data_IF_549331496590
#
_entry.id   IF_549331496590
#
_cell.length_a   1.000
_cell.length_b   1.000
_cell.length_c   1.000
_cell.angle_alpha   90.00
_cell.angle_beta   90.00
_cell.angle_gamma   90.00
#
_symmetry.space_group_name_H-M   'P 1'
#
loop_
_entity.id
_entity.type
_entity.pdbx_description
1 polymer ?
#
# COMPACT_ATOMS: atom_id res chain seq x y z
N UNK A 1 -21.16 13.95 -12.60
CA UNK A 1 -20.55 13.39 -12.83
C UNK A 1 -20.47 11.92 -13.35
N UNK A 2 -19.52 11.45 -13.97
CA UNK A 2 -19.75 9.75 -14.46
C UNK A 2 -19.16 8.87 -13.92
N UNK A 3 -20.21 7.92 -13.40
CA UNK A 3 -19.96 6.95 -12.64
C UNK A 3 -19.56 5.09 -13.36
N UNK A 4 -18.73 4.94 -13.49
CA UNK A 4 -18.50 3.24 -13.47
C UNK A 4 -18.66 2.49 -12.82
N UNK A 5 -19.51 1.02 -13.01
CA UNK A 5 -19.59 -0.13 -11.44
C UNK A 5 -18.42 -0.89 -11.68
N UNK A 6 -17.81 -1.48 -11.00
CA UNK A 6 -17.07 -2.67 -11.02
C UNK A 6 -17.55 -4.08 -9.96
N UNK A 7 -18.38 -4.47 -10.36
CA UNK A 7 -19.07 -5.76 -9.26
C UNK A 7 -18.52 -6.89 -9.59
N UNK A 8 -18.63 -7.48 -8.31
CA UNK A 8 -18.07 -9.26 -8.59
C UNK A 8 -18.24 -9.96 -7.05
N UNK A 9 -18.25 -10.73 -6.77
CA UNK A 9 -18.57 -11.83 -5.35
C UNK A 9 -16.90 -11.15 -4.37
N UNK A 10 -17.62 -11.37 -3.03
CA UNK A 10 -15.83 -10.90 -2.41
C UNK A 10 -15.00 -12.08 -2.40
N UNK A 11 -13.73 -11.37 -2.19
CA UNK A 11 -12.50 -12.35 -2.69
C UNK A 11 -12.05 -12.86 -4.17
N UNK A 12 -13.03 -12.17 -4.57
CA UNK A 12 -12.72 -12.42 -6.10
C UNK A 12 -11.89 -11.54 -6.82
N UNK A 13 -10.79 -10.96 -6.36
CA UNK A 13 -9.80 -9.74 -6.72
C UNK A 13 -10.72 -8.60 -6.69
N UNK A 14 -11.50 -8.24 -7.56
CA UNK A 14 -11.90 -6.74 -7.60
C UNK A 14 -11.03 -5.68 -7.47
N UNK A 15 -10.26 -5.59 -5.79
CA UNK A 15 -9.75 -4.53 -5.39
C UNK A 15 -8.33 -4.68 -6.22
N UNK A 16 -7.51 -5.68 -6.19
CA UNK A 16 -6.59 -5.85 -7.01
C UNK A 16 -6.21 -4.79 -8.47
N UNK A 17 -8.01 -5.34 -8.92
CA UNK A 17 -8.05 -5.35 -10.53
C UNK A 17 -8.34 -3.46 -10.70
N UNK A 18 -9.23 -3.15 -9.67
CA UNK A 18 -10.05 -2.13 -9.99
C UNK A 18 -9.37 -0.42 -10.42
N UNK A 19 -7.86 -0.97 -10.14
CA UNK A 19 -6.84 0.49 -10.79
C UNK A 19 -6.64 0.12 -12.01
N UNK A 20 -6.73 -1.22 -12.75
CA UNK A 20 -6.24 -1.36 -13.86
C UNK A 20 -7.68 -0.86 -14.65
N UNK A 21 -8.97 -1.35 -14.20
CA UNK A 21 -10.06 -1.27 -14.54
C UNK A 21 -10.51 0.45 -14.84
N UNK A 22 -10.25 1.64 -13.81
CA UNK A 22 -10.04 2.59 -13.90
C UNK A 22 -9.60 3.00 -14.52
N UNK A 23 -8.32 3.20 -15.07
CA UNK A 23 -7.35 3.44 -16.27
C UNK A 23 -7.81 2.90 -17.05
N UNK A 24 -8.28 1.90 -17.59
CA UNK A 24 -8.79 1.60 -18.94
C UNK A 24 -10.48 2.32 -19.84
N UNK A 25 -10.85 2.88 -18.38
CA UNK A 25 -12.62 3.39 -18.61
C UNK A 25 -12.06 5.21 -18.10
N UNK A 26 -11.07 4.95 -18.23
CA UNK A 26 -10.92 6.99 -17.66
C UNK A 26 -11.61 7.13 -16.50
N UNK A 27 -11.60 6.50 -15.30
CA UNK A 27 -11.80 6.91 -13.96
C UNK A 27 -10.91 8.02 -13.43
N UNK A 28 -10.94 8.83 -12.37
CA UNK A 28 -10.28 10.13 -12.07
C UNK A 28 -10.36 9.99 -10.81
N UNK A 29 -10.85 8.64 -9.97
CA UNK A 29 -10.68 7.76 -8.78
C UNK A 29 -11.77 7.12 -8.35
N UNK A 30 -11.36 6.32 -7.09
CA UNK A 30 -11.93 5.05 -7.29
C UNK A 30 -12.75 5.02 -5.97
N UNK A 31 -13.83 4.59 -6.00
CA UNK A 31 -14.69 4.47 -4.60
C UNK A 31 -14.60 2.67 -4.01
N UNK A 32 -13.67 2.27 -2.77
CA UNK A 32 -14.41 0.84 -2.75
C UNK A 32 -13.70 0.90 -1.02
N UNK A 33 -14.89 -0.28 -1.10
CA UNK A 33 -14.43 -0.36 0.74
C UNK A 33 -14.67 0.63 1.69
N UNK A 34 -15.62 1.95 0.84
CA UNK A 34 -16.06 2.86 2.17
C UNK A 34 -14.29 4.09 1.78
N UNK A 35 -14.21 4.10 1.06
CA UNK A 35 -13.12 4.99 0.99
C UNK A 35 -13.17 5.56 -0.68
N UNK A 36 -12.51 6.80 -1.14
CA UNK A 36 -12.64 7.77 -2.01
C UNK A 36 -11.13 7.66 -2.10
N UNK A 37 -10.70 7.56 -3.64
CA UNK A 37 -9.04 7.08 -3.38
C UNK A 37 -8.57 7.57 -5.08
N UNK A 38 -7.69 8.42 -5.11
CA UNK A 38 -7.50 9.14 -6.47
C UNK A 38 -5.85 8.99 -6.52
N UNK A 39 -5.10 8.37 -7.25
CA UNK A 39 -3.92 8.11 -7.65
C UNK A 39 -3.72 7.29 -6.08
N UNK A 40 -2.60 7.69 -5.85
CA UNK A 40 -1.86 7.16 -4.61
C UNK A 40 -2.21 8.02 -3.23
N UNK A 41 -3.71 8.60 -3.17
CA UNK A 41 -4.38 9.42 -1.84
C UNK A 41 -5.50 8.73 -1.42
N UNK A 42 -5.63 8.60 -0.25
CA UNK A 42 -6.84 8.66 0.23
C UNK A 42 -7.78 10.04 0.36
N UNK A 43 -8.59 10.28 -0.45
CA UNK A 43 -9.70 11.86 -0.49
C UNK A 43 -10.31 12.16 1.01
N UNK A 44 -10.65 11.27 0.81
CA UNK A 44 -11.88 10.88 2.19
C UNK A 44 -12.45 9.20 2.84
N UNK A 45 -13.22 8.87 3.70
CA UNK A 45 -13.66 8.17 3.75
C UNK A 45 -12.95 7.61 5.04
N UNK A 46 -13.63 6.28 5.86
CA UNK A 46 -13.57 5.36 6.31
C UNK A 46 -13.34 4.21 5.49
N UNK A 47 -12.54 3.02 6.33
CA UNK A 47 -12.17 1.62 5.48
C UNK A 47 -13.29 0.69 6.43
N UNK A 48 -13.67 0.50 5.69
CA UNK A 48 -14.72 -0.88 5.80
C UNK A 48 -13.95 -2.19 6.76
N UNK A 49 -12.46 -2.61 5.91
CA UNK A 49 -11.36 -3.54 6.65
C UNK A 49 -11.29 -3.27 8.13
N UNK A 50 -11.57 -1.73 8.51
CA UNK A 50 -10.89 -1.73 9.78
C UNK A 50 -12.12 -2.02 10.90
N UNK A 51 -13.48 -2.55 10.46
CA UNK A 51 -14.26 -2.35 11.17
C UNK A 51 -13.95 -3.87 11.82
N UNK A 52 -14.93 -4.22 13.27
CA UNK A 52 -14.53 -5.33 13.60
C UNK A 52 -15.52 -6.98 13.27
N UNK A 53 -16.81 -6.22 13.34
CA UNK A 53 -18.05 -6.77 12.68
C UNK A 53 -18.36 -6.89 11.07
N UNK A 54 -18.67 -7.83 10.73
CA UNK A 54 -19.23 -7.57 9.68
C UNK A 54 -20.29 -6.71 8.97
N UNK A 55 -20.78 -6.58 9.75
CA UNK A 55 -22.34 -5.58 9.70
C UNK A 55 -21.98 -4.35 9.66
N UNK A 56 -21.05 -3.87 10.24
CA UNK A 56 -20.62 -2.38 10.78
C UNK A 56 -19.65 -2.27 9.80
N UNK A 57 -18.50 -3.41 8.85
CA UNK A 57 -18.16 -3.40 7.63
C UNK A 57 -18.78 -2.74 6.33
N UNK A 58 -20.31 -3.40 6.52
CA UNK A 58 -21.10 -3.26 5.44
C UNK A 58 -21.87 -1.97 5.31
N UNK A 59 -21.91 -1.49 6.50
CA UNK A 59 -22.59 0.10 7.07
C UNK A 59 -21.50 0.69 6.34
N UNK A 60 -20.32 0.41 6.33
CA UNK A 60 -19.43 1.64 6.46
C UNK A 60 -19.29 1.80 4.62
N UNK A 61 -18.83 0.56 3.94
CA UNK A 61 -18.84 0.29 3.18
C UNK A 61 -19.77 0.44 1.98
N UNK A 62 -21.21 0.90 2.40
CA UNK A 62 -22.43 1.63 1.85
C UNK A 62 -22.33 3.11 1.92
N UNK A 63 -21.38 3.75 2.80
CA UNK A 63 -21.34 4.79 3.47
C UNK A 63 -23.16 5.37 4.20
N UNK A 64 -23.91 4.28 4.74
CA UNK A 64 -24.53 4.49 5.91
C UNK A 64 -24.35 5.50 6.97
N UNK A 65 -23.40 5.88 7.23
CA UNK A 65 -23.06 6.63 8.35
C UNK A 65 -22.83 7.99 7.56
N UNK A 66 -23.28 9.10 7.76
CA UNK A 66 -23.59 10.60 7.63
C UNK A 66 -22.37 11.43 7.87
N UNK A 67 -21.92 11.32 8.22
CA UNK A 67 -20.56 11.93 8.39
C UNK A 67 -19.42 11.37 7.41
N UNK A 68 -19.51 10.27 7.51
CA UNK A 68 -18.31 9.63 6.49
C UNK A 68 -18.85 9.72 5.06
N UNK A 69 -20.30 9.63 4.52
CA UNK A 69 -20.94 9.86 3.39
C UNK A 69 -20.52 11.55 2.71
N UNK A 70 -21.05 12.07 4.27
CA UNK A 70 -20.72 14.02 3.13
C UNK A 70 -19.88 14.35 3.31
N UNK A 71 -18.68 13.49 4.37
CA UNK A 71 -16.95 13.65 3.94
C UNK A 71 -16.37 13.56 2.11
N UNK A 72 -16.84 12.17 1.63
CA UNK A 72 -16.81 11.75 0.77
C UNK A 72 -17.63 12.30 -0.60
N UNK A 73 -18.89 13.46 -0.31
CA UNK A 73 -19.71 13.94 -1.27
C UNK A 73 -18.59 15.21 -1.58
N UNK A 74 -18.37 16.11 -0.20
CA UNK A 74 -17.36 16.82 -0.16
C UNK A 74 -16.04 16.97 -1.09
N UNK A 75 -15.44 16.16 -0.87
CA UNK A 75 -14.35 15.40 -1.53
C UNK A 75 -14.72 15.12 -3.10
N UNK A 76 -15.68 14.82 -3.75
CA UNK A 76 -15.61 14.34 -4.84
C UNK A 76 -16.55 16.01 -5.71
N UNK A 77 -17.28 16.74 -5.04
CA UNK A 77 -17.57 18.29 -5.22
C UNK A 77 -16.13 19.16 -5.30
N UNK A 78 -15.65 18.96 -4.77
CA UNK A 78 -14.24 19.80 -4.78
C UNK A 78 -13.86 19.53 -6.10
N UNK A 79 -13.42 21.16 -7.02
CA UNK A 79 -12.88 21.63 -7.86
C UNK A 79 -11.77 21.45 -7.63
N UNK A 80 -10.65 21.35 -6.44
CA UNK A 80 -9.42 21.26 -6.57
C UNK A 80 -8.88 19.82 -6.67
N UNK A 81 -10.03 18.68 -6.59
CA UNK A 81 -9.62 16.95 -6.77
C UNK A 81 -10.17 16.58 -8.34
N UNK A 82 -10.21 17.66 -9.16
CA UNK A 82 -10.60 17.73 -10.56
C UNK A 82 -11.23 15.99 -11.01
N UNK A 83 -12.16 15.72 -10.26
CA UNK A 83 -12.99 14.32 -10.06
C UNK A 83 -14.05 14.37 -11.15
N UNK A 84 -14.35 14.03 -12.13
CA UNK A 84 -15.37 14.00 -13.67
C UNK A 84 -15.60 12.71 -13.58
N UNK A 85 -15.33 11.33 -13.55
CA UNK A 85 -15.38 10.04 -13.44
C UNK A 85 -15.01 8.89 -12.27
N UNK A 86 -15.93 8.55 -11.92
CA UNK A 86 -15.54 7.81 -10.58
C UNK A 86 -15.50 6.08 -11.10
N UNK A 87 -14.85 4.91 -10.23
CA UNK A 87 -15.25 3.86 -10.79
C UNK A 87 -15.78 3.66 -9.10
N UNK A 88 -17.10 2.84 -9.37
CA UNK A 88 -17.06 2.29 -7.85
C UNK A 88 -17.49 0.92 -8.12
N UNK A 89 -16.48 0.24 -7.01
CA UNK A 89 -16.28 -1.37 -6.83
C UNK A 89 -17.26 -1.63 -5.49
N UNK A 90 -17.75 -2.98 -5.80
CA UNK A 90 -18.65 -3.33 -5.38
C UNK A 90 -19.56 -5.06 -5.28
N UNK A 91 -19.63 -5.45 -4.18
CA UNK A 91 -19.74 -7.01 -4.33
C UNK A 91 -21.01 -7.64 -4.83
N UNK A 92 -22.30 -6.43 -5.47
CA UNK A 92 -23.74 -6.31 -6.17
C UNK A 92 -23.70 -5.27 -6.68
N UNK A 93 -24.79 -5.47 -7.26
CA UNK A 93 -25.71 -3.67 -8.42
C UNK A 93 -26.50 -3.95 -6.83
N UNK A 94 -26.63 -4.05 -6.29
CA UNK A 94 -27.79 -3.75 -5.42
C UNK A 94 -27.18 -2.91 -3.82
N UNK A 95 -25.56 -2.85 -4.37
CA UNK A 95 -24.58 -2.25 -3.18
C UNK A 95 -24.38 -1.15 -4.05
N UNK A 96 -23.77 -1.15 -5.51
CA UNK A 96 -23.98 0.08 -6.05
C UNK A 96 -25.12 0.87 -5.80
N UNK A 97 -26.13 0.49 -5.89
CA UNK A 97 -27.44 1.71 -5.75
C UNK A 97 -27.44 2.53 -4.75
N UNK A 98 -26.93 1.14 -3.81
CA UNK A 98 -27.44 1.78 -2.11
C UNK A 98 -25.66 3.09 -2.12
N UNK A 99 -24.85 2.71 -2.87
CA UNK A 99 -23.71 3.82 -2.47
C UNK A 99 -23.94 5.16 -3.40
N UNK A 100 -24.39 4.68 -4.81
CA UNK A 100 -25.38 5.97 -5.58
C UNK A 100 -26.01 6.51 -4.98
N UNK A 101 -27.25 6.05 -4.34
CA UNK A 101 -28.10 7.01 -3.66
C UNK A 101 -27.52 7.35 -2.23
N UNK A 102 -26.84 6.94 -1.78
CA UNK A 102 -25.79 7.40 -0.56
C UNK A 102 -24.94 9.02 -0.85
N UNK A 103 -24.26 8.65 -2.11
CA UNK A 103 -22.72 9.82 -2.25
C UNK A 103 -23.77 10.89 -3.07
N UNK A 104 -25.34 9.83 -3.33
CA UNK A 104 -26.08 11.49 -4.26
C UNK A 104 -25.32 11.95 -5.67
N UNK A 105 -24.62 10.49 -6.58
CA UNK A 105 -24.16 10.20 -7.47
C UNK A 105 -24.87 10.13 -9.06
N UNK A 106 -24.81 10.31 -10.11
CA UNK A 106 -25.21 9.83 -10.92
C UNK A 106 -25.52 7.87 -11.33
N UNK A 107 -26.35 7.93 -11.37
CA UNK A 107 -26.49 5.90 -12.05
C UNK A 107 -24.88 5.40 -12.93
N UNK A 108 -24.99 4.51 -12.65
CA UNK A 108 -23.43 4.01 -13.46
C UNK A 108 -23.88 3.97 -14.94
N UNK A 109 -23.24 4.94 -15.87
CA UNK A 109 -23.53 4.48 -17.25
C UNK A 109 -23.12 3.04 -17.97
N UNK A 110 -22.13 2.43 -17.36
CA UNK A 110 -22.01 0.76 -17.21
C UNK A 110 -21.31 0.47 -15.96
N UNK A 111 -21.78 -1.13 -16.16
CA UNK A 111 -21.37 -1.73 -15.04
C UNK A 111 -20.23 -3.13 -15.91
N UNK A 112 -19.29 -3.14 -14.84
CA UNK A 112 -18.13 -4.14 -15.56
C UNK A 112 -18.20 -5.32 -14.66
N UNK A 113 -18.72 -6.38 -15.10
CA UNK A 113 -18.36 -7.76 -13.84
C UNK A 113 -16.88 -8.15 -14.09
N UNK A 114 -16.20 -8.91 -12.91
CA UNK A 114 -15.29 -9.31 -12.27
C UNK A 114 -14.75 -10.88 -13.54
N UNK A 115 -15.43 -11.49 -14.03
CA UNK A 115 -15.76 -12.66 -14.88
C UNK A 115 -15.64 -11.91 -16.57
N UNK A 116 -15.41 -10.24 -16.47
CA UNK A 116 -15.12 -9.73 -18.17
C UNK A 116 -13.63 -9.49 -17.83
N UNK A 117 -12.90 -9.06 -16.71
CA UNK A 117 -11.63 -9.03 -16.39
C UNK A 117 -10.24 -9.76 -15.89
N UNK A 118 -10.91 -10.60 -15.56
CA UNK A 118 -10.53 -12.32 -14.57
C UNK A 118 -10.72 -13.41 -14.90
N UNK A 119 -9.51 -14.43 -15.65
CA UNK A 119 -10.55 -15.88 -15.69
C UNK A 119 -10.74 -16.64 -14.22
N UNK A 120 -11.49 -17.73 -14.78
CA UNK A 120 -12.10 -18.63 -13.32
C UNK A 120 -10.77 -18.80 -12.28
N UNK A 121 -9.70 -18.89 -13.32
CA UNK A 121 -8.46 -19.59 -12.32
C UNK A 121 -8.05 -18.49 -11.89
N UNK A 122 -8.33 -17.47 -11.92
CA UNK A 122 -7.45 -16.19 -10.99
C UNK A 122 -8.30 -15.73 -10.10
N UNK A 123 -9.88 -16.20 -10.25
CA UNK A 123 -10.81 -15.95 -9.14
C UNK A 123 -10.56 -16.85 -8.13
N UNK A 124 -10.00 -18.23 -8.74
CA UNK A 124 -10.45 -19.50 -7.65
C UNK A 124 -8.97 -18.84 -6.83
N UNK A 125 -7.88 -19.02 -7.39
CA UNK A 125 -6.55 -18.40 -6.59
C UNK A 125 -6.89 -17.11 -5.68
N UNK A 126 -7.57 -16.13 -6.01
CA UNK A 126 -7.72 -14.75 -5.63
C UNK A 126 -8.95 -15.13 -3.84
N UNK A 127 -9.45 -16.28 -3.79
CA UNK A 127 -10.59 -16.71 -2.86
C UNK A 127 -9.66 -17.58 -2.50
N UNK A 128 -8.37 -18.61 -2.87
CA UNK A 128 -7.72 -19.45 -2.12
C UNK A 128 -6.96 -18.42 -0.86
N UNK A 129 -5.97 -17.54 -1.40
CA UNK A 129 -5.76 -16.95 -0.57
C UNK A 129 -6.21 -16.00 0.11
N UNK A 130 -7.18 -15.40 0.17
CA UNK A 130 -8.00 -14.68 1.06
C UNK A 130 -8.41 -15.81 2.28
N UNK A 131 -8.87 -16.60 1.77
CA UNK A 131 -9.35 -17.94 2.85
C UNK A 131 -8.33 -18.22 3.81
N UNK A 132 -7.15 -19.01 3.18
CA UNK A 132 -6.08 -19.93 3.83
C UNK A 132 -4.94 -18.36 4.25
N UNK A 133 -5.08 -17.41 3.12
CA UNK A 133 -3.43 -16.39 3.89
C UNK A 133 -4.43 -15.08 4.77
N UNK A 134 -5.47 -14.92 4.61
CA UNK A 134 -6.05 -13.39 4.95
C UNK A 134 -5.85 -12.24 4.31
N UNK A 135 -5.41 -12.85 3.60
CA UNK A 135 -4.59 -11.23 2.73
C UNK A 135 -6.13 -10.39 1.67
N UNK A 136 -5.69 -9.30 1.94
CA UNK A 136 -6.68 -8.22 1.29
C UNK A 136 -6.03 -7.46 0.63
N UNK A 137 -6.14 -7.53 -0.64
CA UNK A 137 -5.80 -6.43 -1.69
C UNK A 137 -6.30 -5.08 -1.64
N UNK A 138 -5.38 -3.85 -1.25
CA UNK A 138 -6.01 -2.77 -1.96
C UNK A 138 -5.37 -1.67 -2.71
N UNK A 139 -6.06 -1.20 -3.53
CA UNK A 139 -5.10 -0.20 -4.72
C UNK A 139 -4.49 1.35 -4.04
N UNK A 140 -3.91 0.85 -3.04
CA UNK A 140 -3.33 2.32 -2.39
C UNK A 140 -1.57 1.75 -2.20
N UNK A 141 -1.08 3.07 -2.18
CA UNK A 141 0.40 2.71 -1.90
C UNK A 141 0.24 2.52 -0.16
N UNK A 142 1.10 1.63 0.37
CA UNK A 142 1.51 1.65 1.69
C UNK A 142 1.78 2.71 2.58
N UNK A 143 1.88 3.52 2.25
CA UNK A 143 2.82 4.80 2.63
C UNK A 143 1.22 5.87 3.17
N UNK A 144 0.67 5.59 2.49
CA UNK A 144 -0.21 6.40 2.37
C UNK A 144 -1.99 5.60 3.48
N UNK A 145 -2.09 4.91 3.71
CA UNK A 145 -2.58 3.50 4.61
C UNK A 145 -2.03 3.77 5.97
N UNK A 146 -1.17 3.90 6.34
CA UNK A 146 -0.61 3.57 7.62
C UNK A 146 -1.40 4.54 8.62
N UNK A 147 -2.04 5.78 8.41
CA UNK A 147 -2.80 6.13 9.41
C UNK A 147 -4.20 5.78 9.35
N UNK A 148 -4.43 4.37 8.61
CA UNK A 148 -5.98 4.13 8.62
C UNK A 148 -6.19 2.79 8.75
N UNK A 149 -4.77 1.68 8.89
CA UNK A 149 -4.38 0.57 8.63
C UNK A 149 -3.73 0.16 9.59
N UNK A 150 -4.43 0.09 10.78
CA UNK A 150 -3.96 -0.75 12.29
C UNK A 150 -3.61 -1.77 11.62
N UNK A 151 -4.13 -3.07 10.83
CA UNK A 151 -3.64 -4.13 10.12
C UNK A 151 -2.44 -4.18 9.86
N UNK A 152 -1.55 -3.31 10.08
CA UNK A 152 -0.57 -3.48 9.20
C UNK A 152 1.26 -4.40 9.74
N UNK A 153 0.53 -4.42 11.18
CA UNK A 153 2.01 -5.58 11.48
C UNK A 153 1.68 -7.09 11.59
N UNK A 154 1.47 -7.65 10.48
CA UNK A 154 1.79 -9.11 9.70
C UNK A 154 3.04 -9.43 10.48
N UNK A 155 4.03 -9.46 10.79
CA UNK A 155 5.33 -9.42 11.46
C UNK A 155 5.46 -9.42 13.08
N UNK A 156 4.71 -9.08 13.80
CA UNK A 156 5.37 -9.12 15.33
C UNK A 156 4.61 -10.71 15.16
N UNK A 157 5.60 -11.08 16.30
CA UNK A 157 5.88 -12.75 16.28
C UNK A 157 4.35 -12.61 17.37
N UNK A 158 3.99 -14.07 16.76
CA UNK A 158 2.49 -14.67 17.67
C UNK A 158 3.16 -15.05 19.10
N UNK A 159 3.85 -14.48 20.15
CA UNK A 159 4.21 -14.91 21.35
C UNK A 159 3.89 -14.11 22.16
N UNK A 160 3.83 -13.05 22.13
CA UNK A 160 4.36 -12.02 23.32
C UNK A 160 2.72 -11.94 24.27
N UNK A 161 1.56 -12.16 24.02
CA UNK A 161 0.33 -12.31 24.76
C UNK A 161 -0.60 -13.59 23.99
N UNK A 162 -0.20 -14.52 24.45
CA UNK A 162 -1.22 -15.92 24.31
C UNK A 162 -1.58 -16.83 25.52
N UNK A 163 -2.71 -15.94 26.08
CA UNK A 163 -3.04 -16.67 27.10
C UNK A 163 -4.86 -16.00 27.17
N UNK A 164 -5.40 -16.37 26.00
CA UNK A 164 -6.97 -16.83 25.37
C UNK A 164 -6.98 -17.40 23.95
N UNK A 165 -6.61 -18.25 24.10
CA UNK A 165 -7.02 -18.95 22.71
C UNK A 165 -8.72 -19.30 22.63
N UNK A 166 -9.42 -18.47 22.23
CA UNK A 166 -10.81 -18.76 21.47
C UNK A 166 -11.29 -17.61 20.91
N UNK A 167 -11.69 -17.22 19.54
CA UNK A 167 -12.19 -16.75 18.97
C UNK A 167 -11.50 -15.43 18.97
N UNK A 168 -10.15 -15.41 18.12
CA UNK A 168 -9.53 -13.90 17.14
C UNK A 168 -10.52 -14.62 15.59
N UNK A 169 -11.24 -13.59 15.70
CA UNK A 169 -12.11 -13.80 14.05
C UNK A 169 -10.48 -13.51 13.25
N UNK A 170 -10.35 -14.20 12.37
CA UNK A 170 -9.18 -14.08 10.94
C UNK A 170 -9.34 -12.57 10.71
N UNK A 171 -8.51 -11.85 11.59
CA UNK A 171 -8.29 -10.34 10.66
C UNK A 171 -7.77 -10.62 8.79
N UNK A 172 -8.77 -10.26 8.13
CA UNK A 172 -7.77 -10.06 7.13
C UNK A 172 -7.17 -9.78 7.00
N UNK A 173 -6.07 -10.07 6.27
CA UNK A 173 -4.08 -9.16 6.00
C UNK A 173 -4.36 -8.48 4.82
N UNK A 174 -3.94 -7.10 5.26
CA UNK A 174 -4.84 -6.04 3.67
C UNK A 174 -2.90 -6.12 3.04
N UNK A 175 -2.56 -6.79 2.24
CA UNK A 175 -1.74 -6.48 1.41
C UNK A 175 -1.67 -5.15 0.19
N UNK A 176 -0.73 -4.02 0.43
CA UNK A 176 -0.85 -3.02 -0.96
C UNK A 176 0.23 -3.37 -1.54
N UNK A 177 -0.69 -3.30 -2.82
CA UNK A 177 -0.02 -2.98 -3.80
C UNK A 177 0.77 -1.71 -4.60
N UNK A 178 1.70 -0.91 -4.72
CA UNK A 178 2.05 0.23 -5.50
C UNK A 178 1.31 -0.05 -6.71
N UNK A 179 0.56 1.44 -7.02
CA UNK A 179 0.07 1.53 -8.45
C UNK A 179 0.56 1.17 -9.92
N UNK A 180 1.92 1.38 -9.59
CA UNK A 180 2.20 0.97 -10.83
C UNK A 180 2.92 -0.96 -11.18
N UNK A 181 2.65 -1.58 -10.22
CA UNK A 181 2.54 -2.89 -10.67
C UNK A 181 1.43 -3.30 -11.43
N UNK A 182 0.18 -2.44 -11.94
CA UNK A 182 -0.73 -2.09 -12.88
C UNK A 182 0.06 -2.46 -14.11
N UNK A 183 0.49 -1.57 -14.66
CA UNK A 183 1.18 -1.48 -16.06
C UNK A 183 2.35 -1.86 -16.81
N UNK A 184 2.17 -3.45 -15.88
CA UNK A 184 3.55 -4.22 -16.46
C UNK A 184 4.12 -4.46 -15.21
N UNK A 185 5.39 -5.49 -15.62
CA UNK A 185 6.29 -5.54 -14.56
C UNK A 185 6.95 -4.36 -14.30
N UNK A 186 7.26 -3.73 -13.37
CA UNK A 186 7.94 -3.21 -12.91
C UNK A 186 9.44 -3.95 -12.23
N UNK A 187 10.83 -4.12 -12.56
CA UNK A 187 12.11 -4.54 -12.23
C UNK A 187 12.73 -3.53 -12.25
N UNK A 188 13.04 -3.57 -10.18
CA UNK A 188 14.37 -3.01 -10.03
C UNK A 188 15.65 -3.84 -10.04
N UNK A 189 16.47 -3.38 -10.65
CA UNK A 189 17.73 -3.98 -10.74
C UNK A 189 18.08 -4.03 -9.34
N UNK A 190 19.50 -5.16 -8.61
CA UNK A 190 20.02 -4.32 -7.67
C UNK A 190 20.81 -3.88 -7.73
N UNK A 191 21.78 -3.30 -9.04
CA UNK A 191 22.10 -2.40 -8.89
C UNK A 191 21.75 -1.25 -8.95
N UNK A 192 20.58 -0.86 -9.31
CA UNK A 192 19.51 0.32 -9.61
C UNK A 192 19.62 1.16 -7.75
N UNK A 193 19.44 -0.10 -7.16
CA UNK A 193 19.41 -0.09 -5.73
C UNK A 193 20.94 0.27 -4.77
N UNK A 194 21.41 -0.02 -5.48
CA UNK A 194 22.96 -0.14 -5.24
C UNK A 194 23.53 1.41 -5.00
N UNK A 195 22.95 1.83 -6.43
CA UNK A 195 23.50 3.07 -6.87
C UNK A 195 22.42 4.44 -5.83
N UNK A 196 21.19 3.71 -5.52
CA UNK A 196 20.37 4.75 -4.37
C UNK A 196 21.13 4.54 -3.32
N UNK A 197 22.02 3.83 -2.59
CA UNK A 197 22.68 3.31 -1.17
C UNK A 197 23.67 4.37 -1.46
N UNK A 198 24.32 3.90 -2.57
CA UNK A 198 25.76 5.11 -2.69
C UNK A 198 25.52 6.61 -2.59
N UNK A 199 24.96 6.91 -3.41
CA UNK A 199 23.93 8.67 -3.47
C UNK A 199 23.67 9.03 -1.56
N UNK A 200 23.33 7.91 -1.20
CA UNK A 200 22.07 8.30 0.12
C UNK A 200 23.71 8.42 1.41
N UNK A 201 24.84 7.58 0.71
CA UNK A 201 26.22 7.90 1.87
C UNK A 201 26.87 9.04 1.52
N UNK A 202 27.37 9.09 0.22
CA UNK A 202 27.57 10.53 0.08
C UNK A 202 26.92 11.92 0.62
N UNK A 203 25.79 12.27 0.52
CA UNK A 203 25.24 12.92 0.80
C UNK A 203 24.86 12.82 2.66
N UNK A 204 25.64 11.84 3.31
CA UNK A 204 25.50 11.54 4.77
C UNK A 204 26.75 12.36 5.10
N UNK A 205 26.81 13.33 5.87
CA UNK A 205 27.95 13.96 6.83
C UNK A 205 28.18 12.99 7.54
N UNK A 206 29.85 13.19 7.79
CA UNK A 206 30.47 12.40 8.29
C UNK A 206 30.84 10.84 7.83
N UNK A 207 30.43 10.63 6.56
CA UNK A 207 30.83 9.78 5.40
C UNK A 207 32.13 9.81 4.53
N UNK A 208 32.75 9.53 4.85
CA UNK A 208 33.92 9.56 3.60
C UNK A 208 34.05 8.40 2.18
N UNK A 209 33.38 7.62 2.20
CA UNK A 209 32.91 6.82 0.68
C UNK A 209 32.43 5.55 1.26
N UNK A 210 31.94 5.10 0.63
CA UNK A 210 31.59 3.20 0.22
C UNK A 210 32.61 2.96 0.07
N UNK A 211 33.12 1.43 0.93
CA UNK A 211 33.73 0.64 0.50
C UNK A 211 33.01 -0.72 -0.56
N UNK A 212 31.65 -1.04 -0.20
CA UNK A 212 31.09 -2.27 -0.65
C UNK A 212 29.58 -1.93 -0.20
N UNK A 213 28.76 -2.07 -0.92
CA UNK A 213 27.20 -2.21 -0.41
C UNK A 213 26.45 -3.64 -1.04
N UNK A 214 26.05 -4.53 -0.26
CA UNK A 214 25.61 -5.50 -0.97
C UNK A 214 24.40 -6.30 -0.40
N UNK A 215 23.35 -5.96 -1.14
CA UNK A 215 21.74 -5.95 -1.10
C UNK A 215 21.45 -7.72 -1.41
N UNK A 216 20.67 -8.30 0.35
CA UNK A 216 20.15 -9.40 0.45
C UNK A 216 18.55 -9.41 -0.07
N UNK A 217 18.27 -10.37 -1.60
CA UNK A 217 16.85 -10.39 -1.12
C UNK A 217 16.68 -11.74 -0.46
N UNK A 218 15.90 -12.19 0.71
CA UNK A 218 15.00 -13.12 0.99
C UNK A 218 14.12 -13.72 -0.25
N UNK A 219 13.83 -14.82 -0.58
CA UNK A 219 13.52 -16.10 -1.25
C UNK A 219 11.72 -15.71 -1.14
N UNK A 220 11.17 -14.69 0.14
CA UNK A 220 10.35 -14.77 0.30
C UNK A 220 9.91 -13.20 0.55
N UNK A 221 9.56 -12.65 -1.21
CA UNK A 221 9.13 -11.06 -1.01
C UNK A 221 8.36 -10.32 -0.24
N UNK A 222 8.16 -11.56 0.89
CA UNK A 222 7.26 -10.42 1.91
C UNK A 222 8.11 -10.41 3.15
N UNK A 223 9.37 -10.62 2.96
CA UNK A 223 10.09 -10.63 4.35
C UNK A 223 11.38 -9.20 3.94
N UNK A 224 10.93 -8.28 2.99
CA UNK A 224 11.73 -7.02 3.14
C UNK A 224 13.33 -7.08 2.66
N UNK A 225 14.10 -6.18 2.12
CA UNK A 225 15.26 -6.19 1.65
C UNK A 225 16.15 -6.38 3.21
N UNK A 226 17.25 -6.70 3.00
CA UNK A 226 18.63 -6.49 4.23
C UNK A 226 19.66 -5.97 3.54
N UNK A 227 19.87 -4.69 3.39
CA UNK A 227 21.22 -4.20 2.83
C UNK A 227 22.03 -3.96 4.07
N UNK A 228 23.50 -4.25 3.34
CA UNK A 228 24.64 -3.68 4.06
C UNK A 228 26.18 -3.30 3.69
N UNK A 229 26.13 -2.25 3.97
CA UNK A 229 27.22 -1.47 3.45
C UNK A 229 28.54 -1.33 4.20
N UNK A 230 29.29 -1.12 3.91
CA UNK A 230 30.83 -1.01 4.78
C UNK A 230 31.30 0.16 3.88
N UNK A 231 31.50 1.35 5.38
CA UNK A 231 31.92 2.57 5.12
C UNK A 231 33.24 2.78 5.29
N UNK A 232 33.94 3.87 4.82
CA UNK A 232 34.95 4.47 5.40
C UNK A 232 34.08 6.33 6.26
N UNK A 233 34.43 6.31 7.44
CA UNK A 233 34.15 7.39 8.25
C UNK A 233 35.08 8.64 8.21
N UNK A 234 34.65 9.85 8.52
CA UNK A 234 36.01 11.09 8.58
C UNK A 234 35.96 10.82 10.76
N UNK A 235 37.07 11.13 10.93
CA UNK A 235 37.72 11.32 12.26
C UNK A 235 37.04 12.18 12.86
N UNK A 236 36.29 12.33 14.19
CA UNK A 236 35.99 13.65 14.77
C UNK A 236 34.95 13.80 15.16
N UNK A 237 33.66 12.61 14.50
CA UNK A 237 32.42 12.91 15.04
C UNK A 237 31.85 11.56 16.03
N UNK A 238 31.15 11.41 16.66
CA UNK A 238 30.81 9.75 17.34
C UNK A 238 29.77 9.09 16.32
N UNK A 239 30.90 7.97 16.15
CA UNK A 239 30.48 7.07 14.94
C UNK A 239 28.62 6.46 15.01
N UNK A 240 28.60 6.32 16.20
CA UNK A 240 27.11 5.95 16.40
C UNK A 240 26.06 6.65 15.99
N UNK A 241 26.19 8.29 16.19
CA UNK A 241 25.52 9.52 15.36
C UNK A 241 25.58 9.28 13.75
N UNK A 242 26.79 9.01 13.44
CA UNK A 242 27.01 8.71 11.74
C UNK A 242 26.23 7.60 11.06
N UNK A 243 26.37 6.67 11.86
CA UNK A 243 25.89 5.28 11.18
C UNK A 243 24.37 5.17 11.48
N UNK A 244 23.63 5.83 12.38
CA UNK A 244 22.26 5.92 12.48
C UNK A 244 22.23 6.89 11.69
N UNK A 245 22.36 7.87 11.48
CA UNK A 245 21.81 8.86 10.42
C UNK A 245 22.40 8.19 9.05
N UNK A 246 23.23 8.18 8.46
CA UNK A 246 23.51 7.18 7.26
C UNK A 246 22.10 5.83 7.39
N UNK A 247 21.89 4.95 8.17
CA UNK A 247 20.77 3.93 8.07
C UNK A 247 19.35 4.29 8.17
N UNK A 248 18.96 5.70 8.54
CA UNK A 248 17.92 6.31 8.51
C UNK A 248 17.66 6.99 6.75
N UNK A 249 18.56 7.47 6.44
CA UNK A 249 18.79 8.03 5.53
C UNK A 249 18.49 7.02 3.88
N UNK A 250 19.09 5.49 3.97
CA UNK A 250 19.30 4.43 3.18
C UNK A 250 17.72 4.63 3.29
N UNK A 251 17.27 4.16 4.63
CA UNK A 251 16.02 3.37 4.92
C UNK A 251 15.20 4.29 3.91
N UNK A 252 15.22 5.29 4.62
CA UNK A 252 14.21 6.26 3.61
C UNK A 252 14.22 6.14 2.13
N UNK A 253 15.21 6.78 1.38
CA UNK A 253 15.43 6.67 -0.10
C UNK A 253 14.95 5.42 -0.35
N UNK A 254 15.18 4.02 -0.44
CA UNK A 254 15.52 2.97 -0.97
C UNK A 254 13.68 2.90 -0.74
N UNK A 255 12.72 3.00 0.19
CA UNK A 255 11.67 3.03 0.22
C UNK A 255 10.57 3.76 -0.11
N UNK A 256 11.47 5.09 -0.30
CA UNK A 256 10.58 5.64 -1.17
C UNK A 256 10.83 5.82 -2.39
N UNK A 257 11.69 5.66 -3.24
CA UNK A 257 12.09 5.31 -4.50
C UNK A 257 11.57 4.44 -5.22
N UNK A 258 11.82 3.01 -4.40
CA UNK A 258 11.66 1.68 -4.93
C UNK A 258 10.25 0.93 -4.19
N UNK A 259 9.67 1.44 -3.15
CA UNK A 259 8.18 1.20 -2.47
C UNK A 259 8.90 -0.51 -2.20
N UNK A 260 10.04 -0.64 -1.86
CA UNK A 260 10.27 -2.23 -1.49
C UNK A 260 10.25 -1.65 0.27
N UNK A 261 10.04 -2.80 1.22
CA UNK A 261 10.50 -2.51 2.51
C UNK A 261 11.76 -2.66 2.71
N UNK A 262 12.65 -1.74 3.50
CA UNK A 262 13.72 -1.78 3.81
C UNK A 262 13.25 -2.94 5.36
N UNK A 263 14.08 -4.17 5.72
CA UNK A 263 14.23 -4.20 7.31
C UNK A 263 15.43 -4.16 7.79
N UNK A 264 16.38 -4.06 7.60
CA UNK A 264 17.68 -3.84 7.86
C UNK A 264 18.75 -3.25 7.17
N UNK A 265 18.93 -2.17 7.67
CA UNK A 265 20.70 -1.87 7.03
C UNK A 265 21.85 -1.83 7.78
N UNK A 266 22.36 -2.95 7.87
CA UNK A 266 23.79 -3.31 8.59
C UNK A 266 24.85 -2.13 8.23
N UNK A 267 25.06 -1.66 9.33
CA UNK A 267 26.71 -0.31 8.57
C UNK A 267 28.04 -1.28 8.96
N UNK A 268 28.99 -1.19 8.72
CA UNK A 268 30.25 -2.08 9.50
C UNK A 268 31.56 -0.75 8.59
N UNK A 269 31.63 -0.23 9.50
CA UNK A 269 33.08 0.95 9.48
C UNK A 269 34.19 0.03 9.33
N UNK A 270 34.91 0.21 8.29
CA UNK A 270 35.99 -0.36 7.59
C UNK A 270 37.51 0.30 8.60
N UNK A 271 37.12 1.72 8.82
CA UNK A 271 38.62 2.64 8.76
C UNK A 271 37.94 4.12 8.86
N UNK A 272 38.93 4.94 9.75
CA UNK A 272 38.59 6.38 9.77
C UNK A 272 39.75 6.97 9.17
N UNK A 273 39.09 8.30 8.48
CA UNK A 273 39.96 9.26 7.75
C UNK A 273 40.43 10.65 8.29
N UNK A 274 41.10 11.06 8.43
CA UNK A 274 41.14 12.84 8.66
C UNK A 274 40.71 13.41 7.85
N UNK A 275 40.02 14.68 7.87
CA UNK A 275 39.35 15.25 6.50
C UNK A 275 40.71 16.42 6.29
N UNK A 276 41.33 16.21 5.10
CA UNK A 276 42.21 16.87 4.64
C UNK A 276 41.96 18.06 4.28
N UNK A 277 42.62 19.72 5.19
CA UNK A 277 41.92 20.89 5.46
C UNK A 277 42.15 21.49 3.78
#
# INVERSE_FOLDING_TARGET
MQVIAFVGPSGTGKSHRAIGVAFQNKCDAIIDDGLLIKGTKILAGVSAKNEINKVQAVKRAIFLDKEQAQSVKDALKNPANRIQRILIVATSDKMIAKIVEKLEVDQPLRTIYINEVATKEEIKKARYLRLHDGKHIVPVPRVELKPHFTGYFADLPANIFSKDRKQVAQSDRSIVRPAFSFYGKLLIADDAIDDIVNIAAEETLGVASIVRSRLRRRSDSSKGLVIRVEVVLYYGEKLQVITRRLQNLIKSRVEYMTAMTVKNVDVSVRSLVVRKQ
#
